data_IF_746229333842
#
_entry.id   IF_746229333842
#
_cell.length_a   1.000
_cell.length_b   1.000
_cell.length_c   1.000
_cell.angle_alpha   90.00
_cell.angle_beta   90.00
_cell.angle_gamma   90.00
#
_symmetry.space_group_name_H-M   'P 1'
#
loop_
_entity.id
_entity.type
_entity.pdbx_description
1 polymer ?
#
# COMPACT_ATOMS: atom_id res chain seq x y z
N UNK A 1 21.49 8.22 -14.07
CA UNK A 1 20.24 7.70 -14.09
C UNK A 1 19.64 6.60 -13.23
N UNK A 2 19.28 6.72 -11.77
CA UNK A 2 19.90 5.17 -10.86
C UNK A 2 18.32 4.94 -11.51
N UNK A 3 18.09 3.82 -12.18
CA UNK A 3 17.24 3.19 -11.86
C UNK A 3 16.91 2.19 -10.50
N UNK A 4 15.54 2.32 -9.74
CA UNK A 4 15.62 2.32 -8.35
C UNK A 4 14.86 0.76 -8.51
N UNK A 5 16.03 0.13 -7.72
CA UNK A 5 16.40 -1.16 -7.82
C UNK A 5 15.19 -2.19 -7.20
N UNK A 6 14.87 -3.01 -8.18
CA UNK A 6 13.91 -4.27 -8.40
C UNK A 6 14.75 -5.51 -6.88
N UNK A 7 15.40 -4.79 -6.77
CA UNK A 7 16.28 -5.48 -4.93
C UNK A 7 15.34 -5.60 -3.83
N UNK A 8 14.86 -4.80 -3.65
CA UNK A 8 14.06 -4.55 -2.02
C UNK A 8 13.03 -5.07 -1.44
N UNK A 9 12.03 -5.12 -2.22
CA UNK A 9 10.84 -5.28 -1.43
C UNK A 9 10.92 -6.81 -1.67
N UNK A 10 11.30 -7.62 -3.13
CA UNK A 10 10.96 -9.39 -2.51
C UNK A 10 11.42 -9.72 -1.64
N UNK A 11 13.34 -8.84 -1.52
CA UNK A 11 13.95 -9.83 -0.43
C UNK A 11 13.83 -9.36 1.05
N UNK A 12 13.20 -7.91 1.20
CA UNK A 12 11.66 -7.52 2.41
C UNK A 12 11.07 -8.51 2.95
N UNK A 13 10.17 -8.84 1.85
CA UNK A 13 8.49 -9.70 1.83
C UNK A 13 9.52 -10.89 2.51
N UNK A 14 10.57 -11.47 2.06
CA UNK A 14 11.26 -13.32 2.10
C UNK A 14 11.49 -13.30 3.87
N UNK A 15 12.50 -11.97 3.92
CA UNK A 15 12.68 -11.99 5.61
C UNK A 15 11.49 -11.72 6.13
N UNK A 16 10.45 -10.72 6.42
CA UNK A 16 9.28 -11.00 7.01
C UNK A 16 8.46 -12.18 7.17
N UNK A 17 8.72 -12.89 5.86
CA UNK A 17 7.91 -14.13 6.07
C UNK A 17 8.56 -14.93 7.02
N UNK A 18 9.81 -15.07 6.83
CA UNK A 18 11.34 -15.69 7.80
C UNK A 18 10.60 -15.38 9.38
N UNK A 19 11.09 -14.43 9.72
CA UNK A 19 10.67 -13.38 10.89
C UNK A 19 9.18 -14.40 11.59
N UNK A 20 8.11 -13.96 10.94
CA UNK A 20 6.83 -14.42 10.93
C UNK A 20 7.00 -16.10 11.02
N UNK A 21 7.96 -16.62 10.93
CA UNK A 21 7.97 -18.02 10.47
C UNK A 21 7.14 -19.01 9.61
N UNK A 22 6.31 -18.11 8.93
CA UNK A 22 5.71 -18.59 7.48
C UNK A 22 6.20 -19.53 6.56
N UNK A 23 5.62 -20.49 6.11
CA UNK A 23 6.34 -20.74 4.65
C UNK A 23 5.43 -20.14 3.70
N UNK A 24 6.14 -20.10 2.40
CA UNK A 24 5.64 -19.64 1.38
C UNK A 24 4.53 -20.25 0.98
N UNK A 25 3.85 -21.46 1.08
CA UNK A 25 2.22 -21.56 1.41
C UNK A 25 1.42 -20.76 2.25
N UNK A 26 1.84 -21.20 2.97
CA UNK A 26 0.95 -20.13 4.36
C UNK A 26 0.66 -18.59 4.29
N UNK A 27 1.74 -18.11 4.04
CA UNK A 27 1.79 -16.65 3.51
C UNK A 27 1.20 -16.44 2.19
N UNK A 28 1.30 -17.15 1.48
CA UNK A 28 0.29 -17.05 0.04
C UNK A 28 -1.27 -17.27 0.44
N UNK A 29 -1.49 -17.94 0.85
CA UNK A 29 -2.61 -18.53 1.31
C UNK A 29 -3.21 -17.49 2.48
N UNK A 30 -2.28 -17.21 3.18
CA UNK A 30 -3.24 -15.69 4.65
C UNK A 30 -3.16 -14.96 3.44
N UNK A 31 -2.62 -14.46 2.54
CA UNK A 31 -2.71 -13.34 1.68
C UNK A 31 -3.60 -13.44 0.68
N UNK A 32 -4.48 -14.47 0.45
CA UNK A 32 -5.07 -14.74 -0.65
C UNK A 32 -4.81 -15.18 -2.33
N UNK A 33 -3.22 -14.89 -2.10
CA UNK A 33 -2.45 -15.21 -3.20
C UNK A 33 -2.19 -16.88 -3.99
N UNK A 34 -1.75 -16.86 -5.14
CA UNK A 34 -1.14 -17.99 -5.39
C UNK A 34 0.21 -18.27 -5.02
N UNK A 35 0.82 -19.50 -4.53
CA UNK A 35 2.21 -19.81 -4.05
C UNK A 35 3.26 -19.55 -5.60
N UNK A 36 2.83 -19.80 -6.82
CA UNK A 36 3.63 -19.53 -7.77
C UNK A 36 3.99 -18.01 -7.78
N UNK A 37 2.92 -16.74 -7.74
CA UNK A 37 2.84 -15.65 -7.13
C UNK A 37 3.82 -15.27 -7.00
N UNK A 38 3.76 -15.27 -5.89
CA UNK A 38 4.15 -14.99 -4.25
C UNK A 38 5.68 -15.43 -4.45
N UNK A 39 6.01 -16.89 -5.06
CA UNK A 39 7.64 -16.73 -5.28
C UNK A 39 8.08 -15.83 -6.03
N UNK A 40 7.66 -15.14 -7.03
CA UNK A 40 7.71 -14.65 -8.32
C UNK A 40 8.01 -13.18 -7.26
N UNK A 41 7.28 -12.80 -6.85
CA UNK A 41 7.47 -11.68 -6.19
C UNK A 41 8.64 -11.73 -5.08
N UNK A 42 8.86 -12.63 -4.37
CA UNK A 42 9.70 -12.83 -3.29
C UNK A 42 11.31 -12.58 -4.05
N UNK A 43 11.04 -13.36 -5.71
CA UNK A 43 12.40 -13.45 -6.31
C UNK A 43 12.76 -11.68 -7.38
N UNK A 44 11.86 -10.75 -6.95
CA UNK A 44 11.98 -9.96 -7.43
C UNK A 44 11.41 -9.84 -9.39
N UNK A 45 10.74 -10.74 -9.98
CA UNK A 45 10.64 -11.45 -11.28
C UNK A 45 9.38 -11.00 -11.31
N UNK A 46 8.18 -10.48 -10.08
CA UNK A 46 6.52 -9.94 -10.68
C UNK A 46 7.05 -8.91 -9.60
N UNK A 47 6.33 -7.54 -10.44
CA UNK A 47 5.74 -6.28 -9.27
C UNK A 47 4.15 -6.59 -8.80
N UNK A 48 3.81 -6.29 -7.49
CA UNK A 48 2.81 -7.01 -7.11
C UNK A 48 1.96 -5.57 -7.18
N UNK A 49 0.67 -5.82 -7.00
CA UNK A 49 -0.37 -4.27 -7.23
C UNK A 49 -0.31 -3.84 -5.75
N UNK A 50 -0.49 -2.62 -5.75
CA UNK A 50 -1.18 -1.93 -3.93
C UNK A 50 -1.92 -2.96 -3.69
N UNK A 51 -3.14 -3.34 -4.11
CA UNK A 51 -4.04 -4.32 -3.35
C UNK A 51 -3.33 -5.81 -2.93
N UNK A 52 -2.35 -6.11 -3.44
CA UNK A 52 -1.80 -7.39 -3.15
C UNK A 52 -0.59 -6.94 -1.58
N UNK A 53 0.22 -5.70 -2.29
CA UNK A 53 1.07 -5.69 -1.44
C UNK A 53 0.45 -4.68 0.15
N UNK A 54 -1.23 -4.87 -0.12
CA UNK A 54 -2.19 -4.81 1.47
C UNK A 54 -2.31 -6.38 2.11
N UNK A 55 -2.82 -6.98 1.19
CA UNK A 55 -3.04 -8.29 1.17
C UNK A 55 -1.78 -9.01 2.51
N UNK A 56 -0.54 -9.10 1.51
CA UNK A 56 0.76 -9.07 2.27
C UNK A 56 1.08 -8.13 3.63
N UNK A 57 1.04 -7.09 3.39
CA UNK A 57 1.31 -6.54 4.76
C UNK A 57 0.15 -7.29 5.90
N UNK A 58 -1.10 -7.12 5.46
CA UNK A 58 -1.94 -8.06 6.38
C UNK A 58 -1.72 -9.45 6.87
N UNK A 59 -1.59 -10.14 6.09
CA UNK A 59 -0.86 -11.29 6.61
C UNK A 59 0.30 -11.76 7.29
N UNK A 60 1.20 -10.59 6.89
CA UNK A 60 2.72 -10.32 7.87
C UNK A 60 2.58 -9.48 9.27
N UNK A 61 1.42 -8.92 9.14
CA UNK A 61 0.77 -7.93 10.38
C UNK A 61 1.81 -6.73 10.41
N UNK A 62 2.36 -6.26 9.05
CA UNK A 62 3.35 -5.06 9.43
C UNK A 62 2.37 -4.10 8.28
N UNK A 63 3.19 -2.90 8.68
CA UNK A 63 2.58 -1.62 7.78
C UNK A 63 2.14 -1.96 6.16
N UNK A 64 1.48 -1.44 5.21
CA UNK A 64 0.95 -1.58 4.21
C UNK A 64 1.66 -0.37 3.48
N UNK A 65 2.30 0.73 4.34
CA UNK A 65 3.15 1.85 3.78
C UNK A 65 4.58 1.36 3.99
N UNK A 66 5.29 0.61 4.84
CA UNK A 66 6.39 -0.11 4.46
C UNK A 66 6.51 -0.54 3.14
N UNK A 67 5.97 -1.82 2.64
CA UNK A 67 5.69 -2.35 1.83
C UNK A 67 5.04 -1.31 0.20
N UNK A 68 4.82 0.02 0.63
CA UNK A 68 4.97 0.37 -0.46
C UNK A 68 5.95 1.63 -0.58
N UNK A 69 6.74 1.63 0.15
CA UNK A 69 8.33 2.42 0.23
C UNK A 69 8.98 1.26 -0.43
N UNK A 70 8.98 0.06 0.31
CA UNK A 70 9.75 -0.92 -0.30
C UNK A 70 9.50 -1.06 -2.09
N UNK A 71 8.12 -0.66 -2.61
CA UNK A 71 7.90 -1.22 -3.61
C UNK A 71 8.23 0.28 -4.34
N UNK A 72 8.50 1.57 -3.86
CA UNK A 72 8.95 2.92 -4.68
C UNK A 72 7.21 3.48 -5.32
N UNK A 73 6.27 2.87 -4.45
CA UNK A 73 4.82 3.00 -5.22
C UNK A 73 4.64 4.74 -4.09
N UNK A 74 4.51 4.64 -2.64
CA UNK A 74 4.41 5.86 -2.41
C UNK A 74 5.44 6.79 -3.07
N UNK A 75 6.51 7.08 -3.12
CA UNK A 75 6.87 8.01 -3.88
C UNK A 75 6.03 8.87 -5.24
N UNK A 76 5.88 7.45 -6.11
CA UNK A 76 5.17 7.69 -7.38
C UNK A 76 3.87 8.31 -7.09
N UNK A 77 3.33 7.61 -5.68
CA UNK A 77 1.93 8.57 -5.58
C UNK A 77 1.83 9.96 -5.24
N UNK A 78 3.16 10.32 -4.49
CA UNK A 78 3.36 11.49 -4.28
C UNK A 78 3.76 12.45 -5.26
N UNK A 79 4.48 12.02 -6.65
CA UNK A 79 4.63 12.85 -7.56
C UNK A 79 3.37 12.58 -8.81
N UNK A 80 2.79 11.48 -8.52
CA UNK A 80 1.75 11.98 -9.42
C UNK A 80 0.31 13.14 -8.67
N UNK A 81 0.31 13.18 -7.46
CA UNK A 81 -0.40 13.71 -6.69
C UNK A 81 -0.01 14.82 -6.93
N UNK A 82 1.71 15.78 -6.73
CA UNK A 82 1.78 17.00 -6.99
C UNK A 82 1.68 17.37 -8.50
N UNK A 83 1.70 16.19 -9.58
CA UNK A 83 1.20 16.73 -11.04
C UNK A 83 0.38 16.79 -11.07
N UNK A 84 -0.80 16.14 -10.74
CA UNK A 84 -2.64 16.58 -10.81
C UNK A 84 -2.46 18.33 -10.43
N UNK A 85 -2.07 18.47 -9.19
CA UNK A 85 -2.23 19.25 -8.26
C UNK A 85 -1.92 20.86 -9.07
N UNK A 86 -0.58 20.43 -10.16
CA UNK A 86 0.11 21.36 -11.04
C UNK A 86 -0.64 22.18 -12.44
N UNK A 87 -1.15 20.38 -12.97
CA UNK A 87 -2.24 20.50 -14.14
C UNK A 87 -3.55 21.49 -13.52
N UNK A 88 -4.06 21.24 -12.65
CA UNK A 88 -5.22 21.89 -12.11
C UNK A 88 -4.95 23.89 -12.29
N UNK A 89 -3.85 23.96 -11.43
CA UNK A 89 -3.29 25.37 -11.42
C UNK A 89 -2.83 25.88 -12.36
N UNK A 90 -2.58 25.33 -13.75
CA UNK A 90 -1.93 25.60 -14.83
C UNK A 90 -2.90 25.69 -15.62
N UNK A 91 -4.44 25.47 -15.54
CA UNK A 91 -5.48 25.51 -16.56
C UNK A 91 -5.88 26.77 -16.23
N UNK A 92 -5.53 27.64 -17.39
CA UNK A 92 -5.85 29.04 -17.85
C UNK A 92 -7.95 29.22 -18.00
N UNK A 93 -8.40 28.14 -18.44
CA UNK A 93 -10.16 28.38 -18.32
C UNK A 93 -10.83 28.41 -16.99
N UNK A 94 -9.82 28.19 -16.17
CA UNK A 94 -10.62 28.07 -14.66
C UNK A 94 -10.22 29.09 -13.86
N UNK A 95 -10.70 29.72 -13.19
CA UNK A 95 -10.55 31.10 -12.50
C UNK A 95 -9.85 30.33 -11.07
N UNK A 96 -9.45 31.30 -10.29
CA UNK A 96 -8.37 31.19 -9.03
C UNK A 96 -9.95 30.47 -7.73
N UNK A 97 -10.72 31.24 -7.72
CA UNK A 97 -12.26 30.51 -6.69
C UNK A 97 -12.07 28.89 -7.39
N UNK A 98 -12.29 29.07 -8.48
CA UNK A 98 -12.96 27.34 -8.87
C UNK A 98 -11.52 26.32 -8.33
N UNK A 99 -10.26 26.62 -8.87
CA UNK A 99 -9.32 25.93 -8.59
C UNK A 99 -8.96 26.03 -7.14
N UNK A 100 -8.88 26.81 -6.46
CA UNK A 100 -9.21 26.20 -4.76
C UNK A 100 -10.25 25.20 -4.70
N UNK A 101 -11.45 25.61 -5.16
CA UNK A 101 -12.72 24.29 -4.85
C UNK A 101 -12.05 23.05 -5.56
N UNK A 102 -11.71 22.74 -6.80
CA UNK A 102 -11.05 21.78 -7.50
C UNK A 102 -10.19 21.00 -6.43
N UNK A 103 -9.20 21.50 -5.98
CA UNK A 103 -8.43 21.28 -5.14
C UNK A 103 -8.33 20.87 -4.02
N UNK A 104 -9.22 22.05 -2.98
CA UNK A 104 -10.17 21.26 -2.26
C UNK A 104 -11.18 19.97 -2.16
N UNK A 105 -11.55 19.77 -2.84
CA UNK A 105 -12.96 18.27 -3.04
C UNK A 105 -11.42 17.22 -3.56
N UNK A 106 -10.65 17.77 -4.47
CA UNK A 106 -9.42 16.61 -5.02
C UNK A 106 -8.43 16.39 -3.86
N UNK A 107 -7.96 16.59 -2.44
CA UNK A 107 -7.67 16.41 -1.31
C UNK A 107 -8.97 15.79 -0.56
N UNK A 108 -10.22 15.90 -0.34
CA UNK A 108 -11.25 15.86 0.11
C UNK A 108 -11.29 13.74 -0.17
N UNK A 109 -11.81 13.95 -1.54
CA UNK A 109 -11.74 12.50 -1.96
C UNK A 109 -10.28 11.68 -2.07
N UNK A 110 -9.21 12.01 -1.82
CA UNK A 110 -7.90 11.51 -1.76
C UNK A 110 -7.88 10.88 -0.13
N UNK A 111 -8.11 11.61 0.61
CA UNK A 111 -8.26 11.53 1.89
C UNK A 111 -8.84 10.62 2.71
N UNK A 112 -10.28 10.76 1.87
CA UNK A 112 -11.34 9.76 1.90
C UNK A 112 -10.95 8.48 1.74
N UNK A 113 -10.64 8.21 0.83
CA UNK A 113 -9.94 7.01 0.14
C UNK A 113 -8.70 6.36 0.67
N UNK A 114 -8.01 7.36 1.47
CA UNK A 114 -6.88 7.07 1.71
C UNK A 114 -7.45 6.45 3.49
N UNK A 115 -8.56 6.90 3.68
CA UNK A 115 -8.93 6.58 5.27
C UNK A 115 -10.16 5.61 5.07
N UNK A 116 -10.40 4.89 4.41
CA UNK A 116 -11.63 3.82 3.86
C UNK A 116 -10.47 2.94 3.41
N UNK A 117 -9.32 2.75 2.37
CA UNK A 117 -8.48 1.48 2.47
C UNK A 117 -7.34 1.00 4.07
N UNK A 118 -7.90 2.51 5.02
CA UNK A 118 -7.53 2.51 6.00
C UNK A 118 -8.47 1.69 7.21
N UNK A 119 -10.24 1.66 7.20
CA UNK A 119 -11.08 1.63 7.76
C UNK A 119 -11.60 0.10 7.38
N UNK A 120 -11.63 0.09 5.78
CA UNK A 120 -11.44 -1.68 5.66
C UNK A 120 -10.79 -2.46 6.08
N UNK A 121 -10.20 -2.35 7.44
CA UNK A 121 -9.58 -3.36 8.41
C UNK A 121 -10.72 -4.37 8.94
N UNK A 122 -10.58 -5.70 8.66
CA UNK A 122 -11.48 -6.76 9.72
C UNK A 122 -10.70 -7.07 10.90
N UNK A 123 -10.86 -6.52 11.83
CA UNK A 123 -11.14 -6.55 13.24
C UNK A 123 -9.99 -6.21 13.90
N UNK A 124 -10.26 -5.02 14.80
CA UNK A 124 -9.67 -4.70 15.92
C UNK A 124 -10.72 -4.84 16.60
N UNK A 125 -11.28 -6.19 17.17
CA UNK A 125 -12.32 -6.42 18.14
C UNK A 125 -11.40 -6.15 19.53
N UNK A 126 -12.09 -5.21 20.59
CA UNK A 126 -11.82 -5.16 21.61
C UNK A 126 -11.96 -6.45 22.79
N UNK A 127 -10.26 -6.57 23.37
CA UNK A 127 -10.22 -7.78 24.13
C UNK A 127 -11.13 -8.51 25.31
N UNK A 128 -11.89 -9.44 25.25
CA UNK A 128 -12.43 -10.45 25.66
C UNK A 128 -11.37 -10.33 27.28
N UNK A 129 -11.73 -9.60 28.02
CA UNK A 129 -11.24 -10.01 29.42
C UNK A 129 -11.81 -10.49 30.52
N UNK A 130 -12.14 -11.89 29.90
CA UNK A 130 -12.85 -12.67 30.97
C UNK A 130 -11.97 -13.09 32.43
N UNK A 131 -12.27 -12.63 33.83
CA UNK A 131 -11.96 -13.00 34.91
C UNK A 131 -12.22 -14.07 35.09
N UNK A 132 -11.15 -15.41 35.28
CA UNK A 132 -11.48 -16.28 35.95
C UNK A 132 -11.56 -16.59 37.60
N UNK A 133 -12.91 -17.41 38.04
CA UNK A 133 -12.91 -17.23 39.27
C UNK A 133 -12.02 -18.12 40.20
#
# INVERSE_FOLDING_TARGET
MASLNVGNLGEYLREQRRTAQLTLRQLADAAGVSNPYLSQIERGLRKPSAEILQQLAKALRISAETLYVQAGILDERDREEAEVRSVILADPTINERQKQVLLQIYESFRKENAAEAENDRPGAGPGDTTPSS
#
